data_IF_134867497858
#
_entry.id   IF_134867497858
#
_cell.length_a   1.000
_cell.length_b   1.000
_cell.length_c   1.000
_cell.angle_alpha   90.00
_cell.angle_beta   90.00
_cell.angle_gamma   90.00
#
_symmetry.space_group_name_H-M   'P 1'
#
loop_
_entity.id
_entity.type
_entity.pdbx_description
1 polymer ?
#
# COMPACT_ATOMS: atom_id res chain seq x y z
N UNK A 1 -10.31 -12.95 -24.36
CA UNK A 1 -9.22 -13.87 -23.62
C UNK A 1 -7.79 -14.05 -24.45
N UNK A 2 -6.28 -13.56 -24.15
CA UNK A 2 -5.61 -13.26 -24.60
C UNK A 2 -4.35 -14.23 -24.22
N UNK A 3 -4.04 -15.68 -24.43
CA UNK A 3 -3.14 -16.43 -23.55
C UNK A 3 -1.70 -16.06 -24.39
N UNK A 4 -0.95 -15.75 -23.06
CA UNK A 4 0.69 -15.18 -24.09
C UNK A 4 1.66 -16.25 -23.79
N UNK A 5 1.91 -16.85 -25.09
CA UNK A 5 2.59 -18.22 -25.44
C UNK A 5 3.65 -18.53 -24.69
N UNK A 6 4.16 -17.48 -24.36
CA UNK A 6 5.69 -17.70 -23.69
C UNK A 6 5.37 -17.68 -22.21
N UNK A 7 4.41 -17.31 -21.60
CA UNK A 7 4.63 -17.22 -19.83
C UNK A 7 3.28 -18.27 -19.06
N UNK A 8 2.73 -18.73 -20.16
CA UNK A 8 1.24 -19.52 -20.09
C UNK A 8 -0.11 -18.54 -19.26
N UNK A 9 0.42 -17.29 -19.48
CA UNK A 9 -0.64 -16.07 -18.81
C UNK A 9 -1.84 -15.80 -19.67
N UNK A 10 -3.01 -16.20 -19.09
CA UNK A 10 -4.80 -16.23 -19.45
C UNK A 10 -5.29 -14.64 -19.20
N UNK A 11 -4.75 -14.05 -20.36
CA UNK A 11 -5.40 -12.44 -20.00
C UNK A 11 -6.64 -12.43 -20.69
N UNK A 12 -7.58 -12.28 -19.30
CA UNK A 12 -9.11 -11.99 -19.68
C UNK A 12 -9.41 -10.34 -19.74
N UNK A 13 -10.35 -10.28 -20.64
CA UNK A 13 -11.02 -8.93 -21.21
C UNK A 13 -10.74 -7.84 -20.73
N UNK A 14 -10.41 -7.68 -19.49
CA UNK A 14 -10.60 -6.00 -18.64
C UNK A 14 -9.01 -5.48 -18.18
N UNK A 15 -8.07 -5.90 -19.05
CA UNK A 15 -6.88 -4.56 -18.87
C UNK A 15 -7.79 -3.72 -19.62
N UNK A 16 -8.23 -2.44 -19.25
CA UNK A 16 -7.96 -1.40 -19.44
C UNK A 16 -6.93 -0.65 -19.42
N UNK A 17 -6.14 -0.44 -20.99
CA UNK A 17 -5.30 0.49 -21.50
C UNK A 17 -5.66 1.73 -21.50
N UNK A 18 -5.09 2.34 -20.75
CA UNK A 18 -5.72 4.05 -20.75
C UNK A 18 -4.11 4.59 -21.85
N UNK A 19 -4.48 5.36 -22.32
CA UNK A 19 -3.35 5.64 -23.52
C UNK A 19 -3.18 7.08 -23.44
N UNK A 20 -3.13 7.52 -21.94
CA UNK A 20 -2.77 8.73 -21.78
C UNK A 20 -1.19 8.69 -20.72
N UNK A 21 -0.20 9.88 -22.19
CA UNK A 21 0.97 9.42 -22.42
C UNK A 21 2.02 9.67 -20.45
N UNK A 22 2.42 8.61 -20.16
CA UNK A 22 3.28 8.26 -19.72
C UNK A 22 3.64 7.02 -18.24
N UNK A 23 1.94 6.39 -17.80
CA UNK A 23 2.03 5.63 -17.20
C UNK A 23 0.92 4.20 -18.04
N UNK A 24 1.11 2.71 -17.67
CA UNK A 24 0.40 1.93 -17.74
C UNK A 24 -0.11 1.46 -17.01
N UNK A 25 -1.73 1.22 -16.42
CA UNK A 25 -2.13 0.40 -15.75
C UNK A 25 -2.32 -0.88 -15.67
N UNK A 26 -2.01 -1.42 -14.35
CA UNK A 26 -1.58 -3.13 -14.23
C UNK A 26 -2.40 -3.43 -13.04
N UNK A 27 -3.12 -5.01 -13.61
CA UNK A 27 -4.46 -4.74 -12.32
C UNK A 27 -3.64 -6.42 -11.69
N UNK A 28 -3.56 -6.20 -10.55
CA UNK A 28 -3.39 -7.29 -9.45
C UNK A 28 -4.94 -8.58 -9.70
N UNK A 29 -4.73 -9.61 -10.68
CA UNK A 29 -5.54 -10.51 -10.62
C UNK A 29 -5.29 -12.01 -9.63
N UNK A 30 -6.46 -11.79 -8.69
CA UNK A 30 -6.18 -13.20 -7.54
C UNK A 30 -5.43 -13.31 -6.71
N UNK A 31 -4.42 -11.88 -6.13
CA UNK A 31 -4.43 -11.88 -4.99
C UNK A 31 -3.12 -12.09 -4.33
N UNK A 32 -2.22 -12.26 -5.52
CA UNK A 32 -0.87 -12.18 -5.19
C UNK A 32 -0.23 -11.27 -6.12
N UNK A 33 0.38 -10.15 -5.17
CA UNK A 33 1.33 -9.22 -5.48
C UNK A 33 2.57 -9.30 -6.55
N UNK A 34 3.09 -10.86 -5.86
CA UNK A 34 3.92 -11.44 -6.47
C UNK A 34 3.82 -11.44 -7.77
N UNK A 35 2.75 -11.85 -8.49
CA UNK A 35 2.70 -11.93 -10.13
C UNK A 35 2.13 -10.67 -10.94
N UNK A 36 2.06 -9.81 -10.40
CA UNK A 36 1.81 -8.46 -10.47
C UNK A 36 2.87 -8.03 -11.10
N UNK A 37 3.28 -7.77 -9.95
CA UNK A 37 5.36 -7.83 -10.08
C UNK A 37 5.94 -8.38 -11.37
N UNK A 38 6.02 -9.75 -11.56
CA UNK A 38 6.35 -10.18 -12.50
C UNK A 38 5.75 -9.98 -14.13
N UNK A 39 4.62 -9.62 -13.93
CA UNK A 39 3.68 -9.13 -15.14
C UNK A 39 4.37 -7.86 -15.50
N UNK A 40 4.72 -6.78 -14.96
CA UNK A 40 5.19 -5.72 -15.20
C UNK A 40 6.38 -5.51 -15.48
N UNK A 41 7.31 -6.89 -15.05
CA UNK A 41 8.91 -6.92 -15.53
C UNK A 41 8.50 -7.34 -16.60
N UNK A 42 8.66 -8.38 -17.15
CA UNK A 42 8.02 -8.88 -18.52
C UNK A 42 7.67 -7.75 -19.54
N UNK A 43 7.17 -7.04 -19.25
CA UNK A 43 6.44 -5.87 -20.26
C UNK A 43 7.70 -4.68 -20.10
N UNK A 44 8.30 -4.26 -18.82
CA UNK A 44 9.34 -3.21 -19.06
C UNK A 44 10.61 -3.80 -19.99
N UNK A 45 10.87 -4.85 -19.69
CA UNK A 45 12.27 -5.28 -20.44
C UNK A 45 11.84 -4.91 -22.09
N UNK A 46 10.61 -5.76 -22.57
CA UNK A 46 10.35 -5.38 -24.01
C UNK A 46 10.42 -4.02 -24.44
N UNK A 47 9.79 -2.84 -23.69
CA UNK A 47 9.93 -1.59 -23.87
C UNK A 47 11.24 -0.65 -24.02
N UNK A 48 12.46 -1.86 -22.93
CA UNK A 48 13.33 -0.95 -22.76
C UNK A 48 14.03 -1.53 -24.21
N UNK A 49 13.53 -2.68 -25.30
CA UNK A 49 14.26 -2.48 -26.57
C UNK A 49 13.64 -1.57 -27.50
N UNK A 50 12.88 -0.42 -26.93
CA UNK A 50 12.17 0.47 -27.92
C UNK A 50 11.39 1.49 -27.17
N UNK A 51 12.94 2.34 -26.56
CA UNK A 51 13.08 4.32 -26.99
C UNK A 51 11.68 4.56 -25.99
N UNK A 52 10.60 3.79 -25.00
CA UNK A 52 10.38 4.47 -24.49
C UNK A 52 10.03 4.01 -22.82
N UNK A 53 10.35 5.46 -22.05
CA UNK A 53 10.33 4.58 -20.50
C UNK A 53 8.76 4.91 -19.78
N UNK A 54 8.13 3.79 -19.68
CA UNK A 54 6.82 3.87 -19.16
C UNK A 54 7.04 2.82 -17.87
N UNK A 55 6.59 3.89 -17.28
CA UNK A 55 5.89 3.40 -15.44
C UNK A 55 4.88 2.87 -15.66
N UNK A 56 4.60 1.95 -14.58
CA UNK A 56 3.52 1.11 -14.06
C UNK A 56 2.35 1.37 -12.94
N UNK A 57 1.68 1.22 -13.18
CA UNK A 57 0.85 1.16 -11.85
C UNK A 57 0.16 0.18 -11.23
N UNK A 58 0.42 -0.84 -10.47
CA UNK A 58 -0.47 -2.21 -10.08
C UNK A 58 -1.46 -2.23 -9.26
N UNK A 59 -2.75 -2.31 -9.56
CA UNK A 59 -3.89 -1.46 -8.69
C UNK A 59 -4.27 -3.09 -7.74
N UNK A 60 -5.04 -2.95 -7.04
CA UNK A 60 -5.87 -3.91 -6.26
C UNK A 60 -7.32 -3.96 -6.98
N UNK A 61 -8.29 -5.16 -7.18
CA UNK A 61 -9.85 -5.09 -7.00
C UNK A 61 -10.54 -4.25 -7.55
N UNK A 62 -10.07 -2.93 -6.21
CA UNK A 62 -11.39 -2.08 -5.96
C UNK A 62 -10.23 -1.39 -6.70
N UNK A 63 -9.46 -1.23 -7.41
CA UNK A 63 -8.88 0.57 -8.23
C UNK A 63 -8.17 1.28 -7.66
N UNK A 64 -8.10 0.61 -6.39
CA UNK A 64 -6.53 1.27 -4.77
C UNK A 64 -5.05 1.36 -5.93
N UNK A 65 -4.62 2.17 -5.99
CA UNK A 65 -2.91 1.71 -5.75
C UNK A 65 -2.00 0.97 -5.11
N UNK A 66 -1.64 0.04 -5.79
CA UNK A 66 -0.63 -1.27 -4.78
C UNK A 66 0.43 -0.60 -5.21
N UNK A 67 1.12 -0.67 -6.32
CA UNK A 67 2.21 0.31 -6.12
C UNK A 67 2.72 0.64 -7.73
N UNK A 68 3.51 1.95 -7.81
CA UNK A 68 4.43 2.32 -8.68
C UNK A 68 5.64 1.52 -9.02
N UNK A 69 6.31 1.26 -10.17
CA UNK A 69 7.35 0.70 -10.84
C UNK A 69 8.50 1.42 -10.52
N UNK A 70 8.12 2.60 -10.36
CA UNK A 70 9.89 3.63 -10.00
C UNK A 70 9.75 3.26 -8.66
N UNK A 71 9.55 2.47 -7.92
CA UNK A 71 9.46 2.28 -6.52
C UNK A 71 10.04 0.26 -6.66
N UNK A 72 10.44 -0.14 -7.34
CA UNK A 72 11.23 -1.31 -8.40
C UNK A 72 12.60 -1.64 -8.12
N UNK A 73 13.07 -2.33 -7.43
CA UNK A 73 14.88 -2.23 -7.56
C UNK A 73 14.99 -3.22 -8.82
N UNK A 74 16.38 -3.32 -9.39
CA UNK A 74 16.71 -3.63 -10.66
C UNK A 74 16.42 -5.41 -10.32
N UNK A 75 16.31 -5.91 -9.09
CA UNK A 75 16.26 -7.18 -8.60
C UNK A 75 14.85 -7.58 -7.85
N UNK A 76 13.97 -6.98 -8.35
CA UNK A 76 12.53 -7.19 -8.33
C UNK A 76 12.51 -7.08 -6.50
N UNK A 77 13.21 -6.34 -5.75
CA UNK A 77 12.75 -6.26 -4.59
C UNK A 77 11.97 -4.98 -4.54
N UNK A 78 10.91 -4.64 -3.63
CA UNK A 78 10.04 -3.07 -3.63
C UNK A 78 11.24 -2.40 -2.57
N UNK A 79 11.78 -1.21 -3.74
CA UNK A 79 12.40 -0.31 -2.56
C UNK A 79 11.64 -0.02 -1.17
N UNK A 80 10.23 0.25 -1.58
CA UNK A 80 9.03 0.45 -0.69
C UNK A 80 9.38 0.59 0.90
N UNK A 81 9.81 1.53 1.69
CA UNK A 81 9.55 1.43 2.95
C UNK A 81 8.89 0.56 3.47
N UNK A 82 8.39 -0.82 3.58
CA UNK A 82 7.13 -1.33 4.81
C UNK A 82 7.20 -1.37 6.22
N UNK A 83 6.08 -0.74 6.36
CA UNK A 83 5.80 -0.57 8.19
C UNK A 83 4.78 -1.65 8.38
N UNK A 84 4.33 -1.90 9.16
CA UNK A 84 3.88 -3.28 10.27
C UNK A 84 3.41 -2.40 11.36
N UNK A 85 1.76 -2.77 11.19
CA UNK A 85 1.21 -2.78 12.43
C UNK A 85 0.61 -4.27 12.54
N UNK A 86 0.90 -4.35 13.98
CA UNK A 86 0.98 -5.64 14.58
C UNK A 86 -0.24 -5.63 15.67
N UNK A 87 -1.26 -6.11 15.43
CA UNK A 87 -2.55 -6.33 16.22
C UNK A 87 -2.24 -7.26 17.15
N UNK A 88 -1.62 -8.06 17.55
CA UNK A 88 -0.86 -8.49 18.10
C UNK A 88 -0.30 -8.10 19.83
N UNK A 89 0.34 -6.70 19.45
CA UNK A 89 1.33 -5.81 20.17
C UNK A 89 0.32 -4.66 21.36
N UNK A 90 -1.51 -4.84 20.72
CA UNK A 90 -2.03 -4.01 21.51
C UNK A 90 -3.97 -4.65 22.18
N UNK A 91 -3.90 -4.36 22.64
CA UNK A 91 -5.88 -4.99 23.37
C UNK A 91 -6.76 -3.58 23.59
N UNK A 92 -6.41 -2.52 23.71
CA UNK A 92 -7.00 -1.00 23.88
C UNK A 92 -6.55 0.05 22.75
N UNK A 93 -7.46 0.87 22.56
CA UNK A 93 -7.38 2.20 21.63
C UNK A 93 -5.75 2.79 22.26
N UNK A 94 -5.30 2.81 23.28
CA UNK A 94 -4.26 3.29 23.85
C UNK A 94 -3.09 3.15 23.11
N UNK A 95 -2.92 1.21 23.65
CA UNK A 95 -1.99 0.34 22.84
C UNK A 95 -1.87 0.26 21.27
N UNK A 96 -3.08 0.76 20.67
CA UNK A 96 -2.52 1.02 19.29
C UNK A 96 -2.21 2.54 18.84
N UNK A 97 -2.50 3.17 19.55
CA UNK A 97 -1.02 4.71 19.33
C UNK A 97 0.36 4.37 19.90
N UNK A 98 0.44 3.71 20.95
CA UNK A 98 1.85 3.34 21.05
C UNK A 98 2.60 2.24 20.25
N UNK A 99 1.62 1.73 19.46
CA UNK A 99 2.05 0.86 18.10
C UNK A 99 2.50 1.67 16.89
N UNK A 100 1.75 2.68 17.17
CA UNK A 100 1.54 3.51 15.95
C UNK A 100 3.09 4.09 16.18
N UNK A 101 3.08 5.13 17.39
CA UNK A 101 4.15 5.60 17.78
C UNK A 101 5.82 4.88 17.54
N UNK A 102 5.51 3.71 17.56
CA UNK A 102 6.77 2.75 17.55
C UNK A 102 6.78 2.34 16.01
N UNK A 103 5.99 1.98 15.49
CA UNK A 103 6.13 1.91 14.17
C UNK A 103 6.62 2.83 12.63
N UNK A 104 5.63 4.06 13.55
CA UNK A 104 6.25 5.63 12.45
C UNK A 104 6.51 6.36 12.85
N UNK A 105 7.07 6.48 14.28
CA UNK A 105 7.43 7.98 15.11
C UNK A 105 9.20 7.20 15.74
N UNK A 106 9.44 6.45 15.53
CA UNK A 106 10.69 5.39 16.35
C UNK A 106 11.93 6.22 16.16
N UNK A 107 11.77 7.62 15.85
CA UNK A 107 12.83 8.33 15.42
C UNK A 107 12.90 9.78 16.18
N UNK A 108 11.52 10.39 16.37
CA UNK A 108 11.34 11.10 17.21
C UNK A 108 11.71 11.40 18.94
N UNK A 109 12.00 12.10 19.45
CA UNK A 109 12.51 12.36 20.97
C UNK A 109 10.97 13.14 21.82
N UNK A 110 10.38 13.14 21.39
CA UNK A 110 8.76 13.35 21.90
C UNK A 110 7.66 12.57 21.68
N UNK A 111 6.63 12.99 22.05
CA UNK A 111 5.11 11.64 22.08
C UNK A 111 4.53 12.60 21.37
N UNK A 112 4.27 12.27 20.29
CA UNK A 112 2.81 12.30 19.62
C UNK A 112 1.78 11.92 20.04
N UNK A 113 0.19 13.55 19.77
CA UNK A 113 -0.83 12.69 19.93
C UNK A 113 -1.57 11.80 19.83
N UNK A 114 -2.26 10.97 20.65
CA UNK A 114 -2.84 9.71 20.51
C UNK A 114 -4.50 9.70 20.30
N UNK A 115 -4.73 10.89 18.75
CA UNK A 115 -6.06 10.85 18.56
C UNK A 115 -5.44 10.69 16.51
N UNK A 116 -7.43 10.45 16.52
CA UNK A 116 -6.70 10.69 14.77
C UNK A 116 -6.37 12.02 14.14
N UNK A 117 -6.19 13.14 14.74
CA UNK A 117 -5.83 14.20 13.65
C UNK A 117 -4.33 13.90 14.06
N UNK A 118 -3.79 13.63 14.60
CA UNK A 118 -2.07 13.17 15.33
C UNK A 118 -1.89 12.01 14.21
N UNK A 119 -3.10 10.74 14.26
CA UNK A 119 -2.71 9.83 13.38
C UNK A 119 -2.51 10.08 11.70
N UNK A 120 -3.10 11.34 11.37
CA UNK A 120 -3.56 11.65 10.34
C UNK A 120 -2.36 12.24 9.59
N UNK A 121 -1.87 13.22 10.74
CA UNK A 121 -0.58 14.14 10.30
C UNK A 121 0.96 12.77 10.67
N UNK A 122 0.84 12.31 11.36
CA UNK A 122 2.13 11.01 11.50
C UNK A 122 2.37 10.31 9.91
N UNK A 123 0.72 9.95 9.08
CA UNK A 123 0.27 9.22 7.78
C UNK A 123 0.75 10.24 6.34
N UNK A 124 1.26 11.83 6.13
CA UNK A 124 1.77 12.07 5.81
C UNK A 124 3.40 12.27 6.02
N UNK A 125 3.69 12.13 6.63
CA UNK A 125 5.41 12.06 7.00
C UNK A 125 5.53 13.24 7.55
N UNK A 126 7.17 13.65 6.94
CA UNK A 126 7.46 14.68 7.21
C UNK A 126 8.57 14.76 8.53
N UNK A 127 8.12 13.62 9.25
CA UNK A 127 8.78 13.36 10.60
C UNK A 127 8.64 11.86 10.96
N UNK A 128 9.72 11.60 11.41
CA UNK A 128 9.08 10.25 12.11
C UNK A 128 10.24 9.36 11.26
N UNK A 129 9.43 8.13 10.87
CA UNK A 129 9.77 7.26 9.88
C UNK A 129 10.68 7.44 8.26
N UNK A 130 9.36 8.54 7.76
CA UNK A 130 9.56 8.32 6.48
C UNK A 130 9.37 9.77 5.95
N UNK A 131 9.38 10.20 5.11
CA UNK A 131 9.77 11.90 4.07
C UNK A 131 7.86 12.12 3.66
N UNK A 132 7.48 13.89 3.42
CA UNK A 132 6.36 13.94 4.10
C UNK A 132 6.36 13.34 2.12
N UNK A 133 5.07 12.63 2.22
CA UNK A 133 4.30 12.05 0.97
C UNK A 133 5.21 10.86 0.68
N UNK A 134 6.31 10.70 1.06
CA UNK A 134 7.26 9.30 0.59
C UNK A 134 6.62 8.23 1.10
N UNK A 135 6.71 7.11 -0.26
CA UNK A 135 5.81 6.03 -0.77
C UNK A 135 5.99 5.07 0.22
N UNK A 136 5.48 4.37 0.88
CA UNK A 136 5.32 3.76 2.09
C UNK A 136 4.33 2.62 1.56
N UNK A 137 4.72 1.45 2.38
CA UNK A 137 3.82 0.42 2.18
C UNK A 137 3.58 -0.45 4.28
N UNK A 138 2.16 0.27 3.84
CA UNK A 138 1.53 -0.46 5.07
C UNK A 138 0.80 -1.87 5.66
N UNK A 139 1.62 -2.21 6.24
CA UNK A 139 1.13 -3.57 6.71
C UNK A 139 0.00 -3.89 8.08
N UNK A 140 -1.25 -4.24 8.12
CA UNK A 140 -1.38 -4.47 9.36
C UNK A 140 -2.06 -5.71 9.60
N UNK A 141 -1.29 -6.26 10.10
CA UNK A 141 -1.10 -7.59 10.63
C UNK A 141 -1.81 -7.73 11.80
N UNK A 142 -2.86 -9.29 11.52
CA UNK A 142 -4.04 -9.57 12.65
C UNK A 142 -5.17 -8.73 12.94
N UNK A 143 -5.30 -8.07 11.48
CA UNK A 143 -6.40 -7.28 11.55
C UNK A 143 -8.08 -7.65 12.22
N UNK A 144 -7.97 -8.91 12.27
CA UNK A 144 -9.27 -9.53 12.58
C UNK A 144 -9.49 -9.09 14.08
N UNK A 145 -8.06 -9.12 15.03
CA UNK A 145 -8.15 -8.92 16.50
C UNK A 145 -7.97 -7.80 16.67
N UNK A 146 -7.74 -6.36 15.55
CA UNK A 146 -7.66 -5.18 15.85
C UNK A 146 -9.10 -4.72 15.71
N UNK A 147 -9.73 -5.03 14.57
CA UNK A 147 -11.53 -5.17 14.49
C UNK A 147 -12.19 -5.19 15.95
N UNK A 148 -11.98 -6.16 16.60
CA UNK A 148 -12.84 -6.37 18.24
C UNK A 148 -11.76 -5.09 18.81
N UNK A 149 -11.10 -5.05 19.03
CA UNK A 149 -10.21 -4.31 19.99
C UNK A 149 -10.37 -2.57 19.45
N UNK A 150 -10.63 -2.15 18.45
CA UNK A 150 -10.50 -1.27 18.13
C UNK A 150 -12.25 -0.84 18.11
N UNK A 151 -13.35 -1.25 18.29
CA UNK A 151 -14.55 -1.37 17.93
C UNK A 151 -15.50 -0.38 18.47
N UNK A 152 -15.16 0.23 19.01
CA UNK A 152 -15.81 1.64 19.75
C UNK A 152 -16.24 2.68 18.49
N UNK A 153 -17.52 3.02 18.73
CA UNK A 153 -17.84 3.44 17.46
C UNK A 153 -17.24 5.16 17.49
N UNK A 154 -17.39 5.81 17.01
CA UNK A 154 -17.37 7.12 16.18
C UNK A 154 -18.35 7.57 15.12
N UNK A 155 -19.99 8.20 16.06
CA UNK A 155 -20.80 7.96 14.96
C UNK A 155 -21.31 6.78 14.48
N UNK A 156 -21.71 6.42 13.41
CA UNK A 156 -21.87 5.25 12.39
C UNK A 156 -20.61 4.09 11.93
N UNK A 157 -19.69 4.58 12.42
CA UNK A 157 -18.37 3.56 11.83
C UNK A 157 -17.22 3.20 13.26
N UNK A 158 -16.78 2.10 13.43
CA UNK A 158 -15.65 2.21 14.79
C UNK A 158 -14.52 2.62 14.04
N UNK A 159 -14.05 3.16 15.49
CA UNK A 159 -13.04 3.30 15.02
C UNK A 159 -11.65 2.61 14.32
N UNK A 160 -12.00 1.37 14.29
CA UNK A 160 -11.35 0.66 13.10
C UNK A 160 -11.41 0.81 11.49
N UNK A 161 -12.80 1.03 11.59
CA UNK A 161 -13.29 1.58 10.13
C UNK A 161 -12.71 2.94 9.73
N UNK A 162 -12.79 3.94 10.95
CA UNK A 162 -12.15 5.56 10.60
C UNK A 162 -10.69 5.03 10.01
N UNK A 163 -10.33 4.92 10.76
CA UNK A 163 -8.77 4.48 10.91
C UNK A 163 -8.32 4.01 9.58
N UNK A 164 -9.19 3.05 8.78
CA UNK A 164 -9.06 2.34 7.42
C UNK A 164 -9.32 3.44 6.62
N UNK A 165 -9.91 4.57 7.05
CA UNK A 165 -10.49 5.53 6.00
C UNK A 165 -9.23 6.30 5.62
N UNK A 166 -8.68 6.63 6.77
CA UNK A 166 -7.98 7.94 6.77
C UNK A 166 -6.59 7.59 6.49
N UNK A 167 -6.20 6.17 6.75
CA UNK A 167 -5.26 5.75 6.00
C UNK A 167 -5.28 5.26 4.14
N UNK A 168 -6.45 4.86 3.63
CA UNK A 168 -6.90 5.39 2.08
C UNK A 168 -6.98 6.56 1.35
N UNK A 169 -7.01 7.49 2.20
CA UNK A 169 -7.20 9.17 1.53
C UNK A 169 -5.70 9.27 1.81
N UNK A 170 -4.71 9.17 1.92
CA UNK A 170 -3.36 8.71 1.71
C UNK A 170 -2.89 8.42 0.65
N UNK A 171 -2.91 8.57 -1.07
CA UNK A 171 -2.59 8.31 -1.69
C UNK A 171 -1.02 7.88 -2.38
N UNK A 172 0.18 8.27 -1.46
CA UNK A 172 0.93 7.96 -1.19
C UNK A 172 1.30 6.26 -0.27
N UNK A 173 0.24 5.89 0.53
CA UNK A 173 -0.01 4.77 1.31
C UNK A 173 0.00 3.82 0.45
N UNK A 174 0.53 2.57 0.14
CA UNK A 174 0.15 1.34 -0.29
C UNK A 174 -0.18 0.24 0.89
N UNK A 175 -1.90 -0.03 0.88
CA UNK A 175 -2.44 -0.71 2.46
C UNK A 175 -2.56 -1.83 2.44
N UNK A 176 -2.25 -2.49 3.19
CA UNK A 176 -2.62 -4.15 3.29
C UNK A 176 -3.32 -4.84 4.58
N UNK A 177 -4.01 -5.49 4.74
CA UNK A 177 -4.68 -6.02 5.83
C UNK A 177 -4.82 -7.40 5.79
N UNK A 178 -4.43 -8.27 6.76
CA UNK A 178 -4.76 -9.71 6.78
C UNK A 178 -5.45 -10.19 8.30
#
# INVERSE_FOLDING_TARGET
>A
MFLDRNTGIVLDHDFKYDKSDTIQKVYSIHGSLKKAIEYAENRKTITEHGNNNIGYCIYDKNENIVLHTDNLTKNNSLTIKTLVINGDKFSDTEGFYNEIDKVLTSELNWKTGHNLNALNDILWGGFGVHEYEESIYLVWNNSAKSKMVLSDLLENKTLYQTIIEIIRDHAHIVFSEN
#
